data_IF_475519225604
#
_entry.id   IF_475519225604
#
_cell.length_a   1.000
_cell.length_b   1.000
_cell.length_c   1.000
_cell.angle_alpha   90.00
_cell.angle_beta   90.00
_cell.angle_gamma   90.00
#
_symmetry.space_group_name_H-M   'P 1'
#
loop_
_entity.id
_entity.type
_entity.pdbx_description
1 polymer ?
#
# COMPACT_ATOMS: atom_id res chain seq x y z
N UNK A 1 1.61 10.07 -25.49
CA UNK A 1 1.16 10.52 -26.90
C UNK A 1 2.01 10.07 -28.17
N UNK A 2 2.93 9.66 -27.85
CA UNK A 2 4.39 9.64 -29.20
C UNK A 2 3.78 7.89 -29.63
N UNK A 3 3.55 7.05 -28.67
CA UNK A 3 2.43 5.65 -28.93
C UNK A 3 1.28 5.53 -29.39
N UNK A 4 0.52 6.30 -28.48
CA UNK A 4 -0.75 6.05 -29.06
C UNK A 4 -1.65 6.62 -29.69
N UNK A 5 -0.98 8.08 -30.59
CA UNK A 5 -1.23 8.62 -31.88
C UNK A 5 -1.07 7.37 -33.27
N UNK A 6 0.02 7.10 -33.16
CA UNK A 6 0.22 5.98 -34.27
C UNK A 6 -0.90 5.16 -34.16
N UNK A 7 -0.82 4.17 -33.17
CA UNK A 7 -2.04 3.17 -32.64
C UNK A 7 -3.50 3.83 -33.03
N UNK A 8 -3.85 4.46 -32.59
CA UNK A 8 -5.03 5.07 -32.97
C UNK A 8 -5.55 5.68 -34.53
N UNK A 9 -4.32 5.67 -35.57
CA UNK A 9 -4.76 6.08 -36.42
C UNK A 9 -4.05 5.61 -38.00
N UNK A 10 -3.86 4.06 -37.23
CA UNK A 10 -3.22 2.95 -38.26
C UNK A 10 -1.97 3.29 -38.39
N UNK A 11 -0.62 4.22 -38.03
CA UNK A 11 -0.20 5.27 -38.29
C UNK A 11 1.28 4.11 -38.27
N UNK A 12 2.25 4.68 -39.13
CA UNK A 12 3.44 3.58 -39.66
C UNK A 12 4.35 4.56 -38.70
N UNK A 13 4.86 5.63 -38.85
CA UNK A 13 5.54 6.90 -37.95
C UNK A 13 4.74 8.08 -37.74
N UNK A 14 5.37 8.87 -36.50
CA UNK A 14 4.69 9.74 -36.17
C UNK A 14 6.12 10.48 -36.17
N UNK A 15 5.95 12.15 -36.65
CA UNK A 15 6.84 13.31 -36.75
C UNK A 15 5.81 14.35 -35.68
N UNK A 16 6.66 15.18 -35.22
CA UNK A 16 6.17 15.99 -33.98
C UNK A 16 6.83 17.01 -34.39
N UNK A 17 6.06 18.64 -34.35
CA UNK A 17 6.74 19.79 -34.45
C UNK A 17 6.33 20.71 -33.57
N UNK A 18 7.29 20.54 -32.11
CA UNK A 18 6.89 22.01 -31.63
C UNK A 18 6.36 23.55 -31.76
N UNK A 19 5.71 24.45 -31.81
CA UNK A 19 5.45 25.72 -32.20
C UNK A 19 5.45 26.72 -31.05
N UNK A 20 6.22 27.17 -30.85
CA UNK A 20 6.44 28.37 -29.70
C UNK A 20 6.03 29.53 -30.19
N UNK A 21 5.05 30.02 -29.87
CA UNK A 21 4.35 31.28 -29.98
C UNK A 21 4.51 32.10 -28.61
N UNK A 22 4.55 33.55 -28.79
CA UNK A 22 3.91 34.44 -27.74
C UNK A 22 2.71 34.02 -27.09
N UNK A 23 2.01 32.67 -27.31
CA UNK A 23 1.11 32.91 -26.43
C UNK A 23 0.89 31.14 -25.37
N UNK A 24 0.45 31.70 -24.30
CA UNK A 24 0.37 31.31 -23.06
C UNK A 24 0.48 29.68 -23.44
N UNK A 25 -0.31 29.00 -25.45
CA UNK A 25 -0.64 27.88 -25.43
C UNK A 25 0.38 27.27 -26.24
N UNK A 26 0.91 26.00 -25.54
CA UNK A 26 2.02 25.30 -26.81
C UNK A 26 1.04 24.68 -27.78
N UNK A 27 1.61 25.25 -28.75
CA UNK A 27 1.49 23.88 -30.09
C UNK A 27 1.64 22.64 -30.49
N UNK A 28 1.49 22.03 -30.42
CA UNK A 28 2.20 20.45 -31.48
C UNK A 28 1.31 20.09 -32.25
N UNK A 29 2.70 20.21 -33.16
CA UNK A 29 1.62 19.75 -34.93
C UNK A 29 2.52 18.11 -35.24
N UNK A 30 1.46 17.41 -35.35
CA UNK A 30 1.70 15.76 -35.11
C UNK A 30 1.74 15.24 -36.48
N UNK A 31 2.08 14.86 -37.42
CA UNK A 31 2.39 14.44 -38.60
C UNK A 31 2.44 12.98 -38.43
N UNK A 32 1.47 11.97 -38.39
CA UNK A 32 0.94 10.72 -38.67
C UNK A 32 1.23 10.16 -40.12
N UNK A 33 1.60 9.24 -40.73
CA UNK A 33 2.29 8.56 -41.55
C UNK A 33 1.19 7.15 -41.83
N UNK A 34 0.13 7.41 -42.16
CA UNK A 34 -0.66 5.75 -42.06
C UNK A 34 0.03 4.75 -43.25
N UNK A 35 -0.44 3.63 -42.77
CA UNK A 35 0.22 2.35 -43.02
C UNK A 35 0.17 2.12 -44.93
N UNK A 36 -1.63 2.11 -45.09
CA UNK A 36 -1.83 1.67 -46.15
C UNK A 36 -2.67 3.08 -46.66
N UNK A 37 -4.17 3.25 -46.32
CA UNK A 37 -4.33 4.70 -46.68
C UNK A 37 -5.04 5.20 -45.10
N UNK A 38 -5.19 6.41 -45.33
CA UNK A 38 -5.69 7.38 -44.24
C UNK A 38 -7.08 6.86 -44.12
N UNK A 39 -7.20 6.88 -42.95
CA UNK A 39 -8.73 6.75 -42.83
C UNK A 39 -9.48 7.33 -43.17
N UNK A 40 -11.07 6.92 -43.88
CA UNK A 40 -12.39 7.61 -44.41
C UNK A 40 -12.91 8.91 -43.51
N UNK A 41 -12.68 8.51 -41.84
CA UNK A 41 -13.33 9.38 -40.94
C UNK A 41 -12.29 9.46 -39.79
N UNK A 42 -12.15 10.26 -38.86
CA UNK A 42 -11.25 9.75 -38.10
C UNK A 42 -12.55 10.98 -36.93
N UNK A 43 -12.89 9.91 -35.82
CA UNK A 43 -13.78 10.71 -34.63
C UNK A 43 -12.81 11.23 -33.80
N UNK A 44 -13.17 12.59 -34.22
CA UNK A 44 -12.37 13.81 -33.73
C UNK A 44 -12.56 13.64 -31.96
N UNK A 45 -14.06 13.67 -31.74
CA UNK A 45 -14.22 13.86 -30.17
C UNK A 45 -13.36 12.94 -29.52
N UNK A 46 -13.72 11.31 -30.18
CA UNK A 46 -12.59 10.34 -29.29
C UNK A 46 -11.29 10.73 -28.85
N UNK A 47 -10.76 11.02 -30.18
CA UNK A 47 -9.46 11.40 -30.11
C UNK A 47 -8.88 12.51 -28.95
N UNK A 48 -9.52 13.64 -29.34
CA UNK A 48 -9.27 14.86 -28.67
C UNK A 48 -9.10 14.13 -26.54
N UNK A 49 -10.83 13.39 -26.55
CA UNK A 49 -10.75 12.31 -25.35
C UNK A 49 -9.81 11.69 -24.95
N UNK A 50 -9.14 11.05 -26.23
CA UNK A 50 -7.80 10.20 -25.90
C UNK A 50 -6.30 11.05 -24.99
N UNK A 51 -6.76 12.11 -26.21
CA UNK A 51 -4.83 12.85 -26.04
C UNK A 51 -5.46 13.59 -24.63
N UNK A 52 -6.49 14.02 -24.17
CA UNK A 52 -6.51 14.76 -22.88
C UNK A 52 -6.47 13.82 -22.01
N UNK A 53 -6.40 12.28 -22.05
CA UNK A 53 -6.65 11.39 -20.30
C UNK A 53 -4.91 11.15 -21.08
N UNK A 54 -4.13 11.12 -22.02
CA UNK A 54 -3.18 10.90 -21.82
C UNK A 54 -1.99 12.07 -21.39
N UNK A 55 -2.08 13.55 -21.87
CA UNK A 55 -2.53 14.42 -21.15
C UNK A 55 -2.34 14.84 -19.90
N UNK A 56 -3.42 14.33 -18.91
CA UNK A 56 -3.83 14.16 -17.77
C UNK A 56 -2.35 13.81 -17.10
N UNK A 57 -2.52 14.61 -15.91
CA UNK A 57 -0.81 14.60 -15.15
C UNK A 57 -1.44 13.60 -13.60
N UNK A 58 -0.94 12.78 -12.98
CA UNK A 58 -1.03 11.67 -12.02
C UNK A 58 -1.61 12.93 -11.01
N UNK A 59 -1.04 14.30 -10.98
CA UNK A 59 -1.41 15.18 -9.27
C UNK A 59 -2.28 15.50 -9.78
N UNK A 60 -3.00 16.08 -11.27
CA UNK A 60 -4.30 16.28 -11.30
C UNK A 60 -5.50 15.86 -11.08
N UNK A 61 -5.40 14.42 -11.29
CA UNK A 61 -6.10 13.04 -11.17
C UNK A 61 -6.30 12.83 -9.48
N UNK A 62 -4.95 12.84 -8.97
CA UNK A 62 -5.30 12.60 -7.37
C UNK A 62 -5.66 13.89 -7.04
N UNK A 63 -5.03 14.87 -7.19
CA UNK A 63 -6.38 16.49 -6.60
C UNK A 63 -7.81 16.01 -6.97
N UNK A 64 -8.21 15.42 -8.32
CA UNK A 64 -10.13 15.08 -8.62
C UNK A 64 -10.36 14.22 -7.25
N UNK A 65 -9.59 13.29 -6.78
CA UNK A 65 -10.22 12.20 -6.37
C UNK A 65 -10.13 12.59 -5.08
N UNK A 66 -9.01 13.42 -4.37
CA UNK A 66 -9.49 14.27 -3.36
C UNK A 66 -10.46 15.40 -3.05
N UNK A 67 -10.88 15.68 -4.10
CA UNK A 67 -11.89 16.95 -4.56
C UNK A 67 -13.49 16.15 -4.27
N UNK A 68 -13.41 14.52 -4.80
CA UNK A 68 -14.12 14.04 -5.01
C UNK A 68 -14.86 13.24 -3.48
N UNK A 69 -13.34 12.59 -2.46
CA UNK A 69 -13.70 12.21 -1.22
C UNK A 69 -14.01 13.55 -0.08
N UNK A 70 -13.42 14.45 -0.17
CA UNK A 70 -13.42 15.10 1.05
C UNK A 70 -14.30 16.65 0.39
N UNK A 71 -14.51 16.62 -0.51
CA UNK A 71 -15.15 17.74 -0.62
C UNK A 71 -14.22 18.64 -1.42
N UNK A 72 -14.62 20.29 -1.51
CA UNK A 72 -13.61 21.26 -1.88
C UNK A 72 -12.80 21.92 -1.04
N UNK A 73 -12.82 21.65 0.61
CA UNK A 73 -12.55 23.06 1.06
C UNK A 73 -11.36 22.10 1.71
N UNK A 74 -11.76 20.95 1.92
CA UNK A 74 -10.37 19.93 2.39
C UNK A 74 -10.06 19.28 1.64
N UNK A 75 -10.45 18.69 0.46
CA UNK A 75 -9.65 18.53 -0.63
C UNK A 75 -8.87 18.98 -1.10
N UNK A 76 -9.10 20.40 -1.15
CA UNK A 76 -7.60 21.40 -1.99
C UNK A 76 -6.85 21.47 -1.19
N UNK A 77 -7.04 21.98 0.50
CA UNK A 77 -5.68 21.65 1.13
C UNK A 77 -5.20 20.40 1.36
N UNK A 78 -5.62 19.11 1.42
CA UNK A 78 -4.73 17.96 1.16
C UNK A 78 -4.23 18.00 -0.40
N UNK A 79 -4.72 18.05 -1.17
CA UNK A 79 -4.28 18.45 -2.63
C UNK A 79 -2.94 19.20 -2.79
N UNK A 80 -3.16 19.95 -2.30
CA UNK A 80 -1.82 21.70 -2.36
C UNK A 80 -1.03 20.76 -1.24
N UNK A 81 -0.77 20.41 -0.25
CA UNK A 81 0.17 19.57 0.79
C UNK A 81 1.10 18.11 -0.33
N UNK A 82 0.06 17.42 -0.91
CA UNK A 82 -0.11 16.18 -0.70
C UNK A 82 0.55 15.94 -2.77
N UNK A 83 -0.26 16.56 -3.53
CA UNK A 83 -0.54 16.19 -4.66
C UNK A 83 0.69 15.83 -5.38
N UNK A 84 1.66 17.01 -5.31
CA UNK A 84 3.11 17.15 -6.24
C UNK A 84 4.30 16.18 -4.89
N UNK A 85 3.98 15.92 -3.60
CA UNK A 85 4.55 15.14 -3.03
C UNK A 85 5.05 14.24 -3.07
N UNK A 86 4.52 13.24 -3.69
CA UNK A 86 4.82 11.69 -4.28
C UNK A 86 6.24 11.53 -5.15
N UNK A 87 6.86 11.15 -5.19
CA UNK A 87 7.54 10.71 -6.20
C UNK A 87 7.48 9.39 -7.43
N UNK A 88 8.10 10.11 -8.43
CA UNK A 88 7.96 9.07 -9.34
C UNK A 88 7.28 7.97 -9.53
N UNK A 89 8.40 7.06 -8.71
CA UNK A 89 8.01 5.64 -8.54
C UNK A 89 7.21 5.36 -8.08
N UNK A 90 6.74 6.45 -7.26
CA UNK A 90 5.13 6.10 -6.32
C UNK A 90 4.10 5.65 -7.75
N UNK A 91 4.10 7.08 -8.33
CA UNK A 91 3.36 7.48 -9.08
C UNK A 91 3.20 6.53 -10.63
N UNK A 92 4.26 5.75 -10.91
CA UNK A 92 4.36 4.42 -11.56
C UNK A 92 4.28 3.36 -11.30
N UNK A 93 4.04 3.09 -10.22
CA UNK A 93 3.60 1.71 -9.20
C UNK A 93 1.83 2.00 -8.71
N UNK A 94 1.33 2.65 -8.70
CA UNK A 94 0.10 3.09 -7.65
C UNK A 94 -0.51 4.38 -8.50
N UNK A 95 -2.28 3.89 -9.11
CA UNK A 95 -2.72 5.26 -9.69
C UNK A 95 -3.12 6.28 -8.57
N UNK A 96 -3.82 7.24 -8.86
CA UNK A 96 -3.77 8.11 -8.27
C UNK A 96 -4.93 8.32 -7.45
N UNK A 97 -6.20 7.25 -8.16
CA UNK A 97 -7.35 6.79 -6.61
C UNK A 97 -6.30 6.52 -5.03
N UNK A 98 -5.36 5.75 -5.74
CA UNK A 98 -4.37 5.10 -4.17
C UNK A 98 -3.77 5.93 -3.63
N UNK A 99 -3.79 7.11 -4.71
CA UNK A 99 -2.27 7.81 -3.96
C UNK A 99 -3.61 9.06 -3.13
N UNK A 100 -4.75 9.41 -3.41
CA UNK A 100 -5.51 10.02 -2.80
C UNK A 100 -6.18 9.40 -1.00
N UNK A 101 -6.34 8.16 -1.44
CA UNK A 101 -6.49 7.23 -0.10
C UNK A 101 -5.38 7.32 0.56
N UNK A 102 -4.09 7.22 -0.22
CA UNK A 102 -2.59 7.11 1.14
C UNK A 102 -2.33 8.38 1.64
N UNK A 103 -2.97 9.55 0.74
CA UNK A 103 -2.53 10.62 1.01
C UNK A 103 -3.76 11.15 2.36
N UNK A 104 -5.26 10.36 2.45
CA UNK A 104 -6.01 10.30 3.59
C UNK A 104 -5.46 9.90 5.52
N UNK A 105 -4.20 8.49 4.90
CA UNK A 105 -3.54 7.88 5.90
C UNK A 105 -2.50 8.88 6.28
N UNK A 106 -1.83 9.13 5.45
CA UNK A 106 -0.47 10.43 5.40
C UNK A 106 -0.81 11.77 6.36
N UNK A 107 -1.81 11.99 6.27
CA UNK A 107 -2.12 13.58 6.82
C UNK A 107 -2.74 13.31 8.01
N UNK A 108 -3.45 12.05 8.91
CA UNK A 108 -3.57 11.35 9.91
C UNK A 108 -2.85 11.48 10.94
N UNK A 109 -1.68 11.26 10.06
CA UNK A 109 -0.20 10.89 11.24
C UNK A 109 0.29 12.17 11.98
N UNK A 110 0.47 11.39 13.43
CA UNK A 110 0.74 12.94 13.96
C UNK A 110 2.56 12.58 14.67
N UNK A 111 2.99 13.54 15.62
CA UNK A 111 4.17 12.95 16.43
C UNK A 111 3.98 11.65 17.55
N UNK A 112 2.66 11.99 18.16
CA UNK A 112 2.20 11.40 18.82
C UNK A 112 1.55 10.20 18.34
N UNK A 113 0.94 10.10 16.75
CA UNK A 113 0.77 8.73 16.48
C UNK A 113 1.38 9.14 14.63
N UNK A 114 2.58 8.76 15.41
CA UNK A 114 3.68 8.38 13.97
C UNK A 114 3.37 7.49 12.80
N UNK A 115 2.99 6.40 13.12
CA UNK A 115 2.76 4.99 12.53
C UNK A 115 1.35 5.00 12.21
N UNK A 116 0.98 4.33 10.50
CA UNK A 116 -0.40 3.62 10.46
C UNK A 116 -0.22 2.49 9.79
N UNK A 117 -0.94 1.57 9.09
CA UNK A 117 -0.62 0.07 8.00
C UNK A 117 -1.78 0.31 7.89
N UNK A 118 -2.02 -1.02 6.68
CA UNK A 118 -2.39 -1.01 5.81
C UNK A 118 -2.27 -2.38 5.08
N UNK A 119 -3.23 -3.40 5.41
CA UNK A 119 -2.90 -4.73 4.58
C UNK A 119 -3.97 -4.95 3.87
N UNK A 120 -3.56 -5.36 2.48
CA UNK A 120 -4.46 -5.12 0.94
C UNK A 120 -3.91 -6.23 0.13
N UNK A 121 -4.52 -6.41 -0.72
CA UNK A 121 -4.67 -7.73 -1.76
C UNK A 121 -4.80 -6.43 -2.72
N UNK A 122 -3.49 -6.66 -3.86
CA UNK A 122 -3.56 -5.97 -5.18
C UNK A 122 -4.59 -7.23 -6.21
N UNK A 123 -4.94 -6.32 -7.15
CA UNK A 123 -5.76 -7.03 -7.75
C UNK A 123 -5.77 -8.72 -8.83
N UNK A 124 -4.18 -8.43 -9.45
CA UNK A 124 -3.47 -9.31 -9.69
C UNK A 124 -2.48 -10.24 -9.08
N UNK A 125 -2.94 -10.47 -7.53
CA UNK A 125 -2.35 -11.19 -6.40
C UNK A 125 -2.92 -12.49 -6.66
N UNK A 126 -1.68 -13.32 -7.04
CA UNK A 126 -1.87 -14.76 -6.65
C UNK A 126 -2.46 -15.21 -5.43
N UNK A 127 -2.51 -16.37 -4.99
CA UNK A 127 -2.74 -17.33 -3.56
C UNK A 127 -1.71 -17.24 -2.81
N UNK A 128 -2.32 -16.42 -2.32
CA UNK A 128 -1.61 -16.09 -0.96
C UNK A 128 -0.40 -14.49 -0.58
N UNK A 129 -0.97 -14.08 -1.77
CA UNK A 129 0.05 -12.89 -1.90
C UNK A 129 -0.70 -11.70 -1.68
N UNK A 130 -0.24 -10.83 -0.50
CA UNK A 130 -0.57 -9.94 0.13
C UNK A 130 0.10 -8.85 -0.06
N UNK A 131 -0.23 -6.90 0.11
CA UNK A 131 0.75 -6.47 0.22
C UNK A 131 0.34 -5.44 1.65
N UNK A 132 1.32 -5.15 2.66
CA UNK A 132 1.28 -4.77 3.37
C UNK A 132 1.61 -3.19 3.12
N UNK A 133 1.07 -1.87 3.61
CA UNK A 133 1.75 -0.53 3.87
C UNK A 133 2.39 -0.39 5.34
N UNK A 134 2.81 0.22 5.22
CA UNK A 134 3.29 0.83 6.66
C UNK A 134 3.54 2.44 6.38
N UNK A 135 2.66 3.31 7.30
CA UNK A 135 3.03 4.58 6.37
C UNK A 135 3.73 5.06 7.91
N UNK A 136 4.62 6.37 7.63
CA UNK A 136 5.34 6.44 9.10
C UNK A 136 6.14 8.03 8.96
N UNK A 137 6.11 8.63 9.80
CA UNK A 137 6.93 10.16 9.55
C UNK A 137 8.08 9.99 9.45
N UNK A 138 8.85 9.24 10.18
CA UNK A 138 10.15 8.66 9.66
C UNK A 138 10.58 7.23 9.13
N UNK A 139 11.49 7.42 8.25
CA UNK A 139 11.91 5.69 7.37
C UNK A 139 12.25 5.03 8.30
N UNK A 140 11.52 4.03 7.88
CA UNK A 140 11.64 2.76 8.97
C UNK A 140 13.20 1.91 8.00
N UNK A 141 13.63 0.84 8.89
CA UNK A 141 14.21 0.09 8.79
C UNK A 141 13.82 -1.07 8.44
N UNK A 142 14.15 -1.82 6.87
CA UNK A 142 13.74 -3.27 7.16
C UNK A 142 14.08 -4.03 8.40
N UNK A 143 15.54 -4.27 9.01
CA UNK A 143 15.75 -4.88 10.17
C UNK A 143 14.43 -4.78 11.19
N UNK A 144 13.91 -3.82 11.33
CA UNK A 144 12.97 -3.67 12.35
C UNK A 144 11.46 -3.98 12.19
N UNK A 145 11.08 -3.95 11.04
CA UNK A 145 9.49 -4.58 10.29
C UNK A 145 9.50 -5.84 9.88
N UNK A 146 10.43 -6.27 9.55
CA UNK A 146 10.95 -7.93 9.16
C UNK A 146 10.90 -9.21 9.92
N UNK A 147 11.56 -8.81 11.24
CA UNK A 147 11.49 -9.61 12.26
C UNK A 147 9.65 -9.38 13.21
N UNK A 148 8.93 -8.54 13.04
CA UNK A 148 7.64 -8.41 13.60
C UNK A 148 7.02 -9.19 12.80
N UNK A 149 6.95 -8.92 11.35
CA UNK A 149 5.87 -9.60 10.15
C UNK A 149 6.25 -11.32 10.18
N UNK A 150 7.37 -11.74 10.54
CA UNK A 150 8.09 -13.34 10.46
C UNK A 150 6.97 -13.67 11.52
N UNK A 151 7.23 -13.18 12.31
CA UNK A 151 6.81 -13.39 13.91
C UNK A 151 5.63 -13.31 14.04
N UNK A 152 4.82 -13.10 13.03
CA UNK A 152 3.02 -12.69 12.58
C UNK A 152 2.80 -13.58 11.99
N UNK A 153 3.71 -15.00 11.11
CA UNK A 153 4.08 -15.77 9.97
C UNK A 153 3.68 -15.64 8.59
N UNK A 154 4.16 -13.86 8.27
CA UNK A 154 4.21 -13.47 7.07
C UNK A 154 5.49 -13.59 6.61
N UNK A 155 5.61 -14.05 5.57
CA UNK A 155 7.01 -14.49 4.50
C UNK A 155 6.87 -12.92 4.01
N UNK A 156 8.01 -12.26 4.00
CA UNK A 156 8.48 -11.02 3.33
C UNK A 156 9.32 -11.05 1.95
N UNK A 157 8.97 -10.79 0.86
CA UNK A 157 9.44 -11.41 -0.35
C UNK A 157 10.32 -10.00 -0.93
N UNK A 158 9.33 -8.90 -1.03
CA UNK A 158 10.14 -7.66 -1.28
C UNK A 158 9.55 -6.37 -0.90
N UNK A 159 10.58 -5.19 -0.81
CA UNK A 159 10.02 -4.19 -0.11
C UNK A 159 10.34 -2.69 -0.91
N UNK A 160 9.24 -1.96 -1.14
CA UNK A 160 9.29 -0.35 -2.29
C UNK A 160 8.77 0.60 -1.07
N UNK A 161 9.97 1.14 -0.80
CA UNK A 161 10.11 2.52 -0.01
C UNK A 161 9.52 3.71 -0.93
N UNK A 162 8.84 4.56 0.01
CA UNK A 162 8.39 5.55 -1.16
C UNK A 162 8.85 7.16 -0.14
N UNK A 163 9.60 8.23 -0.62
CA UNK A 163 9.57 9.47 0.21
C UNK A 163 8.40 10.03 -0.22
N UNK A 164 7.63 10.47 0.43
CA UNK A 164 6.95 11.43 0.13
C UNK A 164 6.74 13.01 0.67
N UNK A 165 6.91 14.04 0.07
CA UNK A 165 7.48 15.23 0.62
C UNK A 165 7.96 16.30 -0.30
N UNK A 166 7.70 17.59 0.13
CA UNK A 166 8.06 18.85 -1.05
C UNK A 166 9.34 19.43 -0.74
N UNK A 167 9.92 18.84 -0.69
CA UNK A 167 11.78 19.07 -0.34
C UNK A 167 11.74 19.60 1.28
N UNK A 168 10.92 20.08 1.68
CA UNK A 168 11.11 20.48 3.26
C UNK A 168 11.64 19.33 4.33
N UNK A 169 12.24 19.38 5.60
CA UNK A 169 13.23 17.77 5.94
C UNK A 169 11.33 18.08 7.18
N UNK A 170 10.76 18.89 7.59
CA UNK A 170 9.81 19.21 8.36
C UNK A 170 8.44 18.93 8.51
N UNK A 171 8.20 18.11 6.62
CA UNK A 171 6.82 17.54 5.91
C UNK A 171 7.17 16.48 5.35
N UNK A 172 8.28 15.36 5.73
CA UNK A 172 8.26 14.15 5.18
C UNK A 172 7.23 12.73 5.63
N UNK A 173 6.88 12.32 4.81
CA UNK A 173 6.67 11.17 5.32
C UNK A 173 7.04 9.79 4.40
N UNK A 174 7.13 8.92 4.81
CA UNK A 174 7.46 7.07 4.57
C UNK A 174 6.47 6.41 3.98
N UNK A 175 5.98 6.07 3.23
CA UNK A 175 5.73 4.69 2.76
C UNK A 175 6.55 3.50 2.55
N UNK A 176 6.53 2.33 3.23
CA UNK A 176 6.88 1.04 2.96
C UNK A 176 5.92 0.23 2.17
N UNK A 177 5.64 -0.15 1.10
CA UNK A 177 5.39 -1.31 0.57
C UNK A 177 6.03 -2.35 0.63
N UNK A 178 5.49 -3.62 1.39
CA UNK A 178 5.89 -4.92 1.62
C UNK A 178 4.83 -6.21 0.96
N UNK A 179 5.57 -6.88 0.28
CA UNK A 179 5.18 -8.27 -0.63
C UNK A 179 5.65 -8.89 0.34
N UNK A 180 3.95 -9.55 0.73
CA UNK A 180 3.63 -10.62 2.08
C UNK A 180 3.36 -11.99 1.22
N UNK A 181 3.64 -12.91 1.73
CA UNK A 181 3.45 -14.54 1.26
C UNK A 181 2.64 -14.89 2.41
N UNK A 182 1.48 -15.10 2.46
CA UNK A 182 0.98 -15.85 4.12
C UNK A 182 0.17 -17.27 3.43
N UNK A 183 -0.01 -18.17 4.29
CA UNK A 183 -1.05 -19.21 4.35
C UNK A 183 -2.02 -19.35 3.13
N UNK A 184 -2.19 -20.13 2.20
CA UNK A 184 -2.61 -20.11 1.43
C UNK A 184 -4.23 -19.51 1.46
N UNK A 185 -4.58 -20.11 2.67
CA UNK A 185 -6.17 -20.14 2.87
C UNK A 185 -6.51 -19.13 3.69
N UNK A 186 -5.40 -17.54 3.93
CA UNK A 186 -6.09 -16.64 4.71
C UNK A 186 -6.62 -15.94 4.04
N UNK A 187 -8.27 -16.37 4.63
CA UNK A 187 -8.53 -14.61 4.13
C UNK A 187 -8.63 -13.18 4.90
N UNK A 188 -8.33 -12.70 3.66
CA UNK A 188 -8.46 -11.27 3.81
C UNK A 188 -9.17 -10.29 5.20
N UNK A 189 -10.31 -10.54 4.31
CA UNK A 189 -11.41 -9.71 5.53
C UNK A 189 -11.86 -10.18 6.53
N UNK A 190 -11.26 -11.53 6.84
CA UNK A 190 -11.16 -12.21 8.52
C UNK A 190 -9.99 -11.87 9.35
N UNK A 191 -9.01 -11.51 8.48
CA UNK A 191 -7.52 -11.82 9.68
C UNK A 191 -7.53 -10.12 8.91
N UNK A 192 -7.40 -9.17 8.48
CA UNK A 192 -6.89 -7.81 8.18
C UNK A 192 -7.05 -6.65 9.28
N UNK A 193 -7.98 -6.26 10.30
CA UNK A 193 -7.88 -5.66 11.04
C UNK A 193 -7.15 -6.21 12.32
N UNK A 194 -7.47 -7.53 12.64
CA UNK A 194 -6.07 -8.11 13.80
C UNK A 194 -4.84 -8.01 13.79
N UNK A 195 -4.44 -8.42 12.20
CA UNK A 195 -3.10 -8.38 11.83
C UNK A 195 -2.75 -6.89 11.97
N UNK A 196 -3.33 -6.16 11.36
CA UNK A 196 -2.81 -4.77 11.29
C UNK A 196 -2.77 -4.17 12.83
N UNK A 197 -3.65 -4.47 13.87
CA UNK A 197 -3.84 -3.97 14.83
C UNK A 197 -2.59 -4.93 15.79
N UNK A 198 -2.17 -5.76 15.59
CA UNK A 198 -1.03 -6.76 16.59
C UNK A 198 0.11 -6.57 15.97
N UNK A 199 0.46 -5.91 14.22
CA UNK A 199 1.68 -5.58 13.95
C UNK A 199 1.89 -4.25 14.48
N UNK A 200 0.86 -2.93 14.60
CA UNK A 200 1.41 -1.76 15.18
C UNK A 200 1.60 -1.57 16.99
N UNK A 201 0.80 -2.71 17.84
CA UNK A 201 0.90 -2.85 18.78
C UNK A 201 2.69 -3.79 19.27
N UNK A 202 2.70 -4.76 17.94
CA UNK A 202 4.40 -5.61 18.43
C UNK A 202 5.36 -3.88 18.43
N UNK A 203 5.09 -3.45 17.32
CA UNK A 203 6.21 -2.31 16.75
C UNK A 203 5.98 -1.51 17.88
N UNK A 204 5.13 -0.89 18.11
CA UNK A 204 5.10 -0.19 19.62
C UNK A 204 5.75 -0.50 20.90
N UNK A 205 6.00 -2.14 21.20
CA UNK A 205 5.90 -2.80 22.02
C UNK A 205 4.98 -2.76 23.42
N UNK A 206 3.83 -2.34 23.04
CA UNK A 206 2.76 -2.74 23.94
C UNK A 206 2.35 -4.37 24.16
N UNK A 207 2.78 -5.12 22.66
CA UNK A 207 2.98 -6.34 22.59
C UNK A 207 4.10 -7.13 22.30
N UNK A 208 4.46 -8.20 23.25
CA UNK A 208 5.61 -9.00 22.75
C UNK A 208 5.94 -9.43 21.16
N UNK A 209 6.85 -9.16 20.75
CA UNK A 209 6.81 -10.28 19.26
C UNK A 209 7.81 -11.05 19.82
N UNK A 210 6.96 -12.47 19.65
CA UNK A 210 7.23 -13.81 19.44
C UNK A 210 6.47 -14.85 18.60
N UNK A 211 6.60 -15.86 18.92
CA UNK A 211 6.11 -17.08 17.30
C UNK A 211 4.69 -17.35 18.00
N UNK A 212 4.11 -17.00 18.96
CA UNK A 212 2.62 -16.85 19.55
C UNK A 212 2.29 -16.19 18.60
N UNK A 213 1.90 -14.82 17.96
CA UNK A 213 2.11 -14.36 17.35
C UNK A 213 1.22 -14.76 15.54
N UNK A 214 2.00 -15.57 15.43
CA UNK A 214 1.04 -16.47 14.09
C UNK A 214 0.10 -17.12 14.50
N UNK A 215 -0.95 -17.37 15.47
CA UNK A 215 -1.90 -17.80 15.99
C UNK A 215 -3.18 -16.34 15.30
N UNK A 216 -2.43 -15.41 15.08
CA UNK A 216 -3.63 -13.82 14.06
C UNK A 216 -4.12 -14.58 12.86
N UNK A 217 -3.00 -14.96 12.53
CA UNK A 217 -3.36 -15.92 10.60
C UNK A 217 -4.17 -16.85 11.13
N UNK A 218 -4.05 -17.74 12.16
CA UNK A 218 -5.13 -19.26 11.77
C UNK A 218 -6.06 -19.37 12.99
N UNK A 219 -6.07 -18.51 13.44
CA UNK A 219 -7.45 -18.26 14.70
C UNK A 219 -8.35 -17.12 14.60
N UNK A 220 -9.13 -16.82 15.26
CA UNK A 220 -9.61 -15.55 15.35
C UNK A 220 -9.24 -14.74 16.59
N UNK A 221 -7.97 -15.14 17.29
CA UNK A 221 -7.54 -14.70 18.36
C UNK A 221 -7.02 -13.15 18.10
N UNK A 222 -7.13 -12.43 18.73
CA UNK A 222 -6.56 -10.66 18.53
C UNK A 222 -5.55 -10.71 19.76
N UNK A 223 -4.62 -9.27 20.02
CA UNK A 223 -3.44 -9.70 20.24
C UNK A 223 -3.83 -9.72 21.73
N UNK A 224 -4.57 -9.33 22.34
CA UNK A 224 -5.11 -9.73 23.87
C UNK A 224 -5.36 -10.96 24.18
N UNK A 225 -5.84 -11.58 23.34
CA UNK A 225 -6.44 -13.02 23.64
C UNK A 225 -4.92 -13.68 23.46
N UNK A 226 -4.20 -13.84 22.42
CA UNK A 226 -3.04 -13.61 22.44
C UNK A 226 -1.96 -13.75 23.83
N UNK A 227 -1.49 -12.91 24.10
CA UNK A 227 -1.20 -12.06 25.06
C UNK A 227 -1.68 -12.77 26.35
N UNK A 228 -2.79 -13.65 26.49
CA UNK A 228 -3.21 -14.46 28.02
C UNK A 228 -2.38 -15.45 27.59
N UNK A 229 -2.56 -16.12 26.72
CA UNK A 229 -2.19 -17.56 25.57
C UNK A 229 -0.39 -17.10 26.13
N UNK A 230 0.23 -15.90 26.33
CA UNK A 230 1.37 -16.19 26.26
C UNK A 230 1.73 -16.10 27.79
N UNK A 231 1.09 -14.90 28.47
CA UNK A 231 0.93 -15.39 30.09
C UNK A 231 0.83 -16.36 30.37
N UNK A 232 0.17 -17.60 30.19
CA UNK A 232 0.24 -18.54 30.65
C UNK A 232 1.05 -19.94 30.20
N UNK A 233 1.57 -19.82 29.09
CA UNK A 233 3.12 -20.75 28.97
C UNK A 233 3.72 -20.04 29.91
N UNK A 234 4.39 -18.85 29.88
CA UNK A 234 5.15 -18.47 31.28
C UNK A 234 5.32 -18.93 32.85
N UNK A 235 3.70 -19.24 32.82
CA UNK A 235 3.23 -19.46 33.89
C UNK A 235 3.83 -20.98 34.41
N UNK A 236 3.49 -21.64 33.35
CA UNK A 236 3.61 -22.94 33.23
C UNK A 236 5.32 -23.21 33.92
N UNK A 237 6.12 -22.08 32.93
CA UNK A 237 7.68 -22.70 32.77
C UNK A 237 7.97 -22.12 33.94
N UNK A 238 7.32 -21.11 35.22
CA UNK A 238 7.42 -20.69 36.44
C UNK A 238 7.32 -21.99 37.00
N UNK A 239 6.35 -23.08 37.25
CA UNK A 239 6.01 -24.29 37.76
C UNK A 239 6.51 -24.95 37.52
N UNK A 240 7.50 -25.09 36.33
CA UNK A 240 8.97 -26.13 36.71
C UNK A 240 8.36 -27.18 35.27
N UNK A 241 7.75 -27.06 34.29
CA UNK A 241 6.76 -27.53 33.28
C UNK A 241 8.33 -27.60 32.40
N UNK A 242 8.44 -28.89 32.15
CA UNK A 242 10.12 -29.32 31.96
C UNK A 242 10.16 -29.05 30.01
N UNK A 243 9.22 -28.70 29.47
CA UNK A 243 9.17 -28.36 28.15
C UNK A 243 9.78 -27.19 27.92
N UNK A 244 10.69 -26.61 26.01
CA UNK A 244 10.88 -25.21 26.03
C UNK A 244 10.12 -24.12 25.98
N UNK A 245 10.24 -22.87 25.78
CA UNK A 245 9.48 -21.67 25.79
C UNK A 245 8.39 -21.67 23.76
N UNK A 246 9.73 -21.94 22.88
CA UNK A 246 9.53 -22.45 21.54
C UNK A 246 8.92 -23.53 21.69
N UNK A 247 8.95 -24.51 22.38
CA UNK A 247 8.35 -26.00 21.99
C UNK A 247 6.85 -25.25 22.09
N UNK A 248 6.85 -24.84 23.32
CA UNK A 248 5.25 -24.92 23.25
C UNK A 248 4.68 -24.10 22.48
N UNK A 249 5.12 -22.70 22.24
CA UNK A 249 4.76 -22.18 20.86
C UNK A 249 4.63 -22.84 19.79
N UNK A 250 5.20 -23.67 19.25
CA UNK A 250 5.63 -24.74 18.42
C UNK A 250 3.96 -25.32 18.36
N UNK A 251 3.77 -25.39 19.51
CA UNK A 251 2.57 -26.47 19.57
C UNK A 251 1.08 -25.82 19.74
N UNK A 252 1.41 -24.80 20.18
CA UNK A 252 0.34 -24.09 20.07
C UNK A 252 -0.29 -23.40 18.57
N UNK A 253 0.62 -22.94 18.21
CA UNK A 253 0.67 -23.10 16.25
C UNK A 253 0.41 -24.16 15.40
N UNK A 254 0.85 -25.26 15.51
CA UNK A 254 0.89 -26.48 15.44
C UNK A 254 -1.04 -26.75 15.36
N UNK A 255 -1.63 -26.68 17.07
CA UNK A 255 -2.89 -27.28 17.36
C UNK A 255 -3.55 -25.77 17.18
N UNK A 256 -3.75 -24.89 16.33
CA UNK A 256 -4.35 -23.52 16.72
C UNK A 256 -5.68 -23.52 16.93
N UNK A 257 -6.53 -24.86 16.69
CA UNK A 257 -8.00 -25.04 17.28
C UNK A 257 -8.20 -24.84 18.98
N UNK A 258 -7.19 -25.46 19.16
CA UNK A 258 -7.06 -26.03 20.83
C UNK A 258 -6.63 -24.60 21.41
N UNK A 259 -5.65 -23.90 20.53
CA UNK A 259 -5.10 -22.89 20.91
C UNK A 259 -6.46 -21.53 21.37
N UNK A 260 -6.97 -21.72 20.06
CA UNK A 260 -8.34 -21.13 20.29
C UNK A 260 -9.34 -21.25 21.38
N UNK A 261 -9.69 -22.31 21.54
CA UNK A 261 -10.58 -23.26 22.58
C UNK A 261 -10.14 -23.15 24.04
N UNK A 262 -8.45 -23.00 24.16
CA UNK A 262 -8.21 -22.51 25.62
C UNK A 262 -8.27 -21.05 25.80
N UNK A 263 -8.30 -20.01 24.95
CA UNK A 263 -8.32 -18.91 24.97
C UNK A 263 -9.53 -18.44 25.32
N UNK A 264 -11.05 -19.46 24.80
CA UNK A 264 -12.21 -19.18 25.10
C UNK A 264 -12.96 -19.48 26.46
N UNK A 265 -11.87 -19.57 27.22
CA UNK A 265 -12.54 -20.44 28.50
C UNK A 265 -12.36 -18.65 29.84
N UNK A 266 -11.36 -18.09 28.81
CA UNK A 266 -10.84 -16.77 29.77
C UNK A 266 -11.96 -15.61 29.10
#
# INVERSE_FOLDING_TARGET
LHDALPISLNGQSLEFTPMLTDSPLARIHYLVRAKDRAPQSVDLRALESRIARLAQRWEDDCTQELLYIHGEGQGLSLAHRFANAFPTAYREDFSAQVGAEDTQVLASLTPSSPLAVKLYRPLDAGPGMLRFKIYNTAKVALSDSLPVLERMGARVLDEHPYRVGNGSDHDVFWIHDLGLQLPVDTELSSVKSRFEALFAQAWKGEVESDDLNKLVLVTTLDARAIAVLRAYTRYFKQLGFAFSQSYIEATLNKHAAIAQDISALF
#
